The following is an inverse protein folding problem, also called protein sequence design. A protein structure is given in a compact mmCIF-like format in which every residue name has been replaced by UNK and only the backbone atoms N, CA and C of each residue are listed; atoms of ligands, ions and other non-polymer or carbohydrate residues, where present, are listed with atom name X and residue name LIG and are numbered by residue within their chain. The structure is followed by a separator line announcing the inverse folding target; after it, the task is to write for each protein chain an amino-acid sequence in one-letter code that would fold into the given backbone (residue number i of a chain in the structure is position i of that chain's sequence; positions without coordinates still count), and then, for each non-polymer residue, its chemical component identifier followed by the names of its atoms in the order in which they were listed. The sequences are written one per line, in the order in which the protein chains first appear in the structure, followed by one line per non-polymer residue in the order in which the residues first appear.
data_IF_580773936407
#
_entry.id   IF_580773936407
#
_cell.length_a   1.000
_cell.length_b   1.000
_cell.length_c   1.000
_cell.angle_alpha   90.00
_cell.angle_beta   90.00
_cell.angle_gamma   90.00
#
_symmetry.space_group_name_H-M   'P 1'
#
loop_
_entity.id
_entity.type
_entity.pdbx_description
1 polymer ?
#
# COMPACT_ATOMS: atom_id res chain seq x y z
N UNK A 1 55.17 1.51 -16.40
CA UNK A 1 53.69 1.56 -17.01
C UNK A 1 52.69 1.42 -16.02
N UNK A 2 51.96 2.59 -15.99
CA UNK A 2 50.57 2.76 -15.13
C UNK A 2 49.53 1.65 -15.79
N UNK A 3 48.87 0.91 -14.68
CA UNK A 3 47.88 -0.48 -15.04
C UNK A 3 46.51 0.68 -14.76
N UNK A 4 46.18 1.35 -15.72
CA UNK A 4 44.19 2.06 -15.71
C UNK A 4 44.02 0.84 -15.79
N UNK A 5 43.61 0.57 -14.27
CA UNK A 5 42.15 -0.93 -14.61
C UNK A 5 40.71 -0.23 -15.26
N UNK A 6 39.99 -0.66 -15.65
CA UNK A 6 39.09 -0.31 -16.53
C UNK A 6 38.00 0.11 -15.57
N UNK A 7 37.54 1.48 -16.63
CA UNK A 7 36.52 1.71 -15.42
C UNK A 7 35.11 0.85 -15.84
N UNK A 8 34.08 0.79 -15.34
CA UNK A 8 33.06 -0.41 -15.27
C UNK A 8 31.91 0.73 -16.91
N UNK A 9 31.46 -0.06 -17.76
CA UNK A 9 31.16 0.78 -18.19
C UNK A 9 29.78 1.05 -17.58
N UNK A 10 29.56 2.33 -18.57
CA UNK A 10 28.67 3.44 -18.05
C UNK A 10 26.64 2.89 -18.17
N UNK A 11 26.82 2.13 -19.10
CA UNK A 11 25.22 1.40 -19.16
C UNK A 11 25.06 0.34 -17.96
N UNK A 12 26.09 0.28 -16.99
CA UNK A 12 25.72 -0.66 -15.95
C UNK A 12 25.55 0.39 -14.35
N UNK A 13 25.06 1.43 -14.69
CA UNK A 13 24.06 2.37 -14.23
C UNK A 13 22.49 1.99 -14.46
N UNK A 14 22.57 0.76 -14.58
CA UNK A 14 21.15 0.05 -15.01
C UNK A 14 20.11 0.72 -13.45
N UNK A 15 19.45 1.31 -14.06
CA UNK A 15 17.98 2.38 -13.60
C UNK A 15 17.68 1.61 -12.01
N UNK A 16 18.24 2.29 -11.16
CA UNK A 16 17.89 1.59 -9.72
C UNK A 16 16.36 2.25 -9.52
N UNK A 17 15.56 1.23 -10.45
CA UNK A 17 14.34 1.81 -10.38
C UNK A 17 13.79 1.09 -9.16
N UNK A 18 12.80 2.05 -8.40
CA UNK A 18 11.93 1.29 -7.43
C UNK A 18 11.23 0.36 -7.16
N UNK A 19 11.30 -0.61 -6.79
CA UNK A 19 10.11 -1.48 -7.19
C UNK A 19 9.04 -1.46 -6.51
N UNK A 20 7.82 -1.73 -6.56
CA UNK A 20 6.77 -1.53 -6.12
C UNK A 20 6.06 -2.66 -5.97
N UNK A 21 5.74 -4.09 -4.02
CA UNK A 21 5.58 -4.52 -4.21
C UNK A 21 4.17 -4.58 -3.54
N UNK A 22 3.16 -5.59 -3.21
CA UNK A 22 1.93 -5.58 -2.51
C UNK A 22 2.37 -6.79 -1.64
N UNK A 23 2.02 -6.55 -0.33
CA UNK A 23 2.90 -7.23 1.23
C UNK A 23 1.19 -7.31 2.14
N UNK A 24 1.04 -8.81 1.92
CA UNK A 24 0.43 -9.08 3.16
C UNK A 24 0.62 -9.45 4.44
N UNK A 25 -0.45 -9.60 5.32
CA UNK A 25 0.12 -10.18 6.58
C UNK A 25 0.05 -11.24 6.70
N UNK A 26 0.76 -12.56 7.48
CA UNK A 26 0.27 -14.05 7.16
C UNK A 26 -0.63 -14.27 8.22
N UNK A 27 -2.04 -15.35 7.69
CA UNK A 27 -3.15 -15.85 8.17
C UNK A 27 -3.91 -14.31 8.75
N UNK A 28 -4.06 -13.67 8.19
CA UNK A 28 -4.74 -12.51 7.79
C UNK A 28 -6.45 -12.10 6.65
N UNK A 29 -6.96 -12.83 6.74
CA UNK A 29 -7.65 -12.68 5.16
C UNK A 29 -8.16 -11.33 4.99
N UNK A 30 -8.79 -10.58 5.80
CA UNK A 30 -9.13 -9.34 6.22
C UNK A 30 -8.43 -7.89 6.13
N UNK A 31 -6.94 -8.30 5.67
CA UNK A 31 -5.63 -7.53 5.36
C UNK A 31 -5.75 -7.38 4.04
N UNK A 32 -6.23 -6.24 3.31
CA UNK A 32 -6.07 -6.04 2.28
C UNK A 32 -4.88 -5.88 0.92
N UNK A 33 -4.12 -5.98 2.27
CA UNK A 33 -1.86 -5.47 1.39
C UNK A 33 -1.75 -4.24 1.84
N UNK A 34 -0.42 -4.30 1.74
CA UNK A 34 -0.41 -2.83 1.72
C UNK A 34 0.99 -2.97 0.75
N UNK A 35 1.10 -1.71 -0.49
CA UNK A 35 1.76 -1.70 -1.40
C UNK A 35 2.97 -0.51 -1.13
N UNK A 36 4.30 -1.77 -0.84
CA UNK A 36 5.63 -0.80 -0.68
C UNK A 36 6.60 -1.31 -1.89
N UNK A 37 7.36 0.48 -1.61
CA UNK A 37 8.21 0.52 -2.74
C UNK A 37 9.33 0.69 -1.76
N UNK A 38 9.95 -0.45 -2.72
CA UNK A 38 11.67 -1.08 -2.26
C UNK A 38 12.50 0.57 -3.31
N UNK A 39 12.97 1.24 -2.89
CA UNK A 39 13.90 2.32 -3.20
C UNK A 39 15.45 1.37 -2.89
N UNK A 40 16.00 1.03 -3.53
CA UNK A 40 17.77 0.08 -3.66
C UNK A 40 18.57 0.96 -3.34
N UNK A 41 18.24 2.79 -3.66
CA UNK A 41 19.51 3.40 -3.08
C UNK A 41 19.30 3.75 -1.48
N UNK A 42 18.16 3.80 -0.83
CA UNK A 42 17.51 3.71 0.48
C UNK A 42 17.48 2.74 1.62
N UNK A 43 17.20 1.27 0.46
CA UNK A 43 17.35 0.35 1.09
C UNK A 43 18.49 -0.53 0.28
N UNK A 44 19.43 -0.92 2.03
CA UNK A 44 20.32 -1.59 0.83
C UNK A 44 20.80 -3.06 1.29
N UNK A 45 19.79 -3.63 2.48
CA UNK A 45 19.39 -4.65 2.84
C UNK A 45 18.59 -5.40 3.49
N UNK A 46 17.83 -6.62 2.85
CA UNK A 46 16.73 -7.48 3.29
C UNK A 46 16.68 -7.24 4.34
N UNK A 47 17.67 -7.12 5.81
CA UNK A 47 16.72 -6.97 7.36
C UNK A 47 16.17 -5.63 7.17
N UNK A 48 17.06 -4.34 6.93
CA UNK A 48 16.15 -3.37 7.01
C UNK A 48 15.04 -2.85 6.14
N UNK A 49 14.57 -3.57 4.98
CA UNK A 49 13.55 -4.00 4.52
C UNK A 49 12.49 -4.51 5.45
N UNK A 50 12.92 -5.36 6.41
CA UNK A 50 11.75 -5.93 7.18
C UNK A 50 11.94 -5.58 7.88
N UNK A 51 12.39 -4.63 8.67
CA UNK A 51 12.59 -4.02 9.84
C UNK A 51 11.42 -2.81 9.59
N UNK A 52 11.72 -2.17 8.00
CA UNK A 52 10.54 -1.14 7.70
C UNK A 52 9.16 -1.97 7.30
N UNK A 53 9.15 -2.99 7.16
CA UNK A 53 7.86 -4.09 6.86
C UNK A 53 7.01 -3.92 8.72
N UNK A 54 8.26 -4.38 9.38
CA UNK A 54 7.71 -4.92 10.64
C UNK A 54 6.78 -2.96 11.24
N UNK A 55 7.38 -2.04 10.99
CA UNK A 55 6.55 -0.63 11.61
C UNK A 55 5.12 -0.38 10.69
N UNK A 56 5.62 -1.28 9.62
CA UNK A 56 4.56 -0.58 8.41
C UNK A 56 3.44 -1.48 8.71
N UNK A 57 3.78 -2.48 8.76
CA UNK A 57 2.04 -3.34 8.82
C UNK A 57 1.76 -4.13 10.25
N UNK A 58 2.65 -3.69 11.40
CA UNK A 58 2.37 -3.78 12.40
C UNK A 58 1.66 -5.48 13.13
N UNK A 59 2.88 -6.60 12.73
CA UNK A 59 1.83 -8.08 13.04
C UNK A 59 1.40 -8.28 13.96
N UNK A 60 0.32 -9.02 14.36
CA UNK A 60 0.02 -9.13 15.43
C UNK A 60 0.83 -10.47 16.41
N UNK A 61 1.46 -10.66 15.64
CA UNK A 61 3.13 -11.92 16.35
C UNK A 61 4.25 -10.91 16.39
N UNK A 62 3.61 -9.77 16.27
CA UNK A 62 5.51 -8.45 16.84
C UNK A 62 5.85 -8.45 15.18
N UNK A 63 7.24 -8.42 15.10
CA UNK A 63 8.48 -8.49 13.57
C UNK A 63 8.17 -9.41 12.80
N UNK A 64 8.03 -8.47 11.73
CA UNK A 64 8.22 -9.45 10.42
C UNK A 64 10.23 -9.86 10.52
N UNK A 65 9.84 -11.47 9.87
CA UNK A 65 11.23 -11.95 9.95
C UNK A 65 11.61 -12.69 8.85
N UNK A 66 10.65 -12.80 7.93
CA UNK A 66 10.51 -13.35 6.66
C UNK A 66 9.21 -12.93 6.13
N UNK A 67 10.31 -12.68 4.27
CA UNK A 67 8.93 -12.40 3.47
C UNK A 67 8.62 -14.08 2.59
N UNK A 68 7.49 -14.58 2.08
CA UNK A 68 7.46 -15.66 1.36
C UNK A 68 6.34 -15.43 -0.31
N UNK A 69 6.51 -16.10 -1.00
CA UNK A 69 5.72 -15.90 -1.80
C UNK A 69 4.17 -16.44 -1.49
N UNK A 70 2.50 -15.68 -1.81
CA UNK A 70 1.46 -16.40 -1.65
C UNK A 70 1.04 -17.62 -2.37
N UNK A 71 2.09 -17.67 -3.50
CA UNK A 71 1.58 -19.26 -4.32
C UNK A 71 2.54 -20.23 -4.00
N UNK A 72 3.71 -20.08 -3.56
CA UNK A 72 4.62 -21.33 -3.34
C UNK A 72 5.21 -21.24 -1.81
N UNK A 73 4.69 -20.40 -0.73
CA UNK A 73 5.26 -20.70 0.05
C UNK A 73 7.27 -19.94 0.59
N UNK A 74 7.02 -19.85 -0.80
CA UNK A 74 8.89 -19.75 -1.15
C UNK A 74 9.14 -18.71 -0.42
N UNK A 75 10.46 -18.85 0.69
CA UNK A 75 10.96 -17.81 0.94
C UNK A 75 11.94 -16.90 0.48
N UNK A 76 11.61 -15.46 0.23
CA UNK A 76 12.77 -14.40 0.09
C UNK A 76 14.18 -14.52 0.78
N UNK A 77 14.88 -14.69 0.07
CA UNK A 77 16.26 -14.48 0.93
C UNK A 77 17.01 -13.03 0.73
N UNK A 78 16.66 -11.92 -0.28
CA UNK A 78 17.10 -10.87 -0.52
C UNK A 78 16.41 -10.15 -1.56
N UNK A 79 16.75 -8.81 -1.62
CA UNK A 79 16.01 -8.18 -2.06
C UNK A 79 15.88 -7.80 -4.11
N UNK A 80 17.28 -8.95 -4.09
CA UNK A 80 17.04 -9.13 -5.40
C UNK A 80 15.69 -10.34 -6.36
N UNK A 81 15.58 -10.82 -5.12
CA UNK A 81 14.19 -12.36 -5.33
C UNK A 81 13.16 -11.44 -5.55
N UNK A 82 12.93 -10.04 -5.04
CA UNK A 82 11.60 -9.11 -5.19
C UNK A 82 11.59 -8.62 -6.15
N UNK A 83 10.21 -9.05 -7.17
CA UNK A 83 10.15 -8.34 -8.42
C UNK A 83 9.34 -7.42 -8.19
N UNK A 84 9.02 -6.06 -8.97
CA UNK A 84 7.91 -5.45 -9.07
C UNK A 84 6.50 -6.04 -9.75
N UNK A 85 5.57 -5.55 -8.98
CA UNK A 85 4.08 -5.90 -9.51
C UNK A 85 3.63 -7.32 -8.63
N UNK A 86 4.61 -7.78 -7.94
CA UNK A 86 4.44 -9.05 -7.10
C UNK A 86 3.78 -8.83 -5.84
N UNK A 87 3.26 -9.79 -5.00
CA UNK A 87 2.72 -10.42 -4.24
C UNK A 87 3.57 -10.60 -3.03
N UNK A 88 3.41 -10.54 -2.06
CA UNK A 88 4.41 -11.47 -0.80
C UNK A 88 3.58 -11.31 0.44
N UNK A 89 4.07 -12.12 1.25
CA UNK A 89 3.39 -12.33 2.99
C UNK A 89 4.62 -12.26 3.64
N UNK A 90 3.95 -11.50 4.36
CA UNK A 90 4.70 -11.00 5.73
C UNK A 90 4.61 -12.35 7.13
N UNK A 91 5.47 -13.08 7.25
CA UNK A 91 5.02 -13.66 8.31
C UNK A 91 6.59 -13.69 9.73
N UNK A 92 6.30 -13.66 10.79
CA UNK A 92 7.30 -14.07 11.93
C UNK A 92 7.78 -14.23 11.94
N UNK A 93 7.77 -15.46 13.28
CA UNK A 93 7.89 -16.47 14.11
C UNK A 93 7.11 -17.54 13.66
N UNK A 94 5.61 -17.13 13.20
CA UNK A 94 4.88 -18.11 12.65
C UNK A 94 5.12 -18.90 11.69
N UNK A 95 4.10 -19.97 11.38
CA UNK A 95 4.57 -20.96 10.03
C UNK A 95 3.23 -19.92 9.16
N UNK A 96 3.53 -20.53 7.76
CA UNK A 96 3.48 -19.64 6.66
C UNK A 96 1.83 -20.55 6.71
N UNK A 97 0.75 -19.57 6.62
CA UNK A 97 -1.07 -19.78 7.00
C UNK A 97 -1.21 -20.09 5.41
N UNK A 98 -1.26 -21.35 4.72
CA UNK A 98 -2.05 -21.55 3.57
C UNK A 98 -3.29 -21.50 2.89
N UNK A 99 -4.16 -21.72 4.20
CA UNK A 99 -5.62 -21.51 4.03
C UNK A 99 -6.09 -20.63 3.59
N UNK A 100 -4.86 -19.27 3.47
CA UNK A 100 -5.53 -17.75 3.48
C UNK A 100 -5.00 -17.78 1.88
N UNK A 101 -6.10 -17.15 0.65
CA UNK A 101 -5.73 -17.39 -0.87
C UNK A 101 -5.72 -15.96 -1.15
N UNK A 102 -4.03 -15.57 -0.84
CA UNK A 102 -3.87 -14.00 -0.97
C UNK A 102 -4.04 -13.67 -2.01
N UNK A 103 -4.39 -14.43 -3.01
CA UNK A 103 -4.45 -13.47 -4.66
C UNK A 103 -5.90 -13.01 -5.16
N UNK A 104 -6.62 -13.55 -4.21
CA UNK A 104 -7.87 -13.27 -4.47
C UNK A 104 -8.50 -12.19 -3.14
N UNK A 105 -7.61 -11.43 -2.58
CA UNK A 105 -7.65 -10.25 -1.58
C UNK A 105 -7.82 -9.37 -2.49
N UNK A 106 -8.53 -8.61 -2.44
CA UNK A 106 -8.98 -7.11 -3.34
C UNK A 106 -9.38 -6.03 -2.06
N UNK A 107 -9.03 -5.06 -2.49
CA UNK A 107 -9.18 -3.86 -1.27
C UNK A 107 -10.72 -3.65 -1.94
N UNK A 108 -11.75 -3.02 -0.86
CA UNK A 108 -13.17 -2.36 -1.52
C UNK A 108 -12.87 -1.52 -2.37
N UNK A 109 -13.32 -1.85 -3.42
CA UNK A 109 -13.35 -0.40 -4.34
C UNK A 109 -13.19 0.85 -3.83
N UNK A 110 -12.24 1.76 -3.74
CA UNK A 110 -12.62 3.42 -3.32
C UNK A 110 -13.95 3.55 -4.25
N UNK A 111 -15.53 3.82 -3.56
CA UNK A 111 -16.32 4.73 -3.99
C UNK A 111 -16.22 5.65 -4.53
N UNK A 112 -16.07 5.67 -5.85
CA UNK A 112 -15.69 6.92 -6.40
C UNK A 112 -16.68 7.92 -5.67
N UNK A 113 -16.44 8.88 -4.48
CA UNK A 113 -16.80 9.92 -3.85
C UNK A 113 -17.32 10.84 -5.15
N UNK A 114 -18.68 10.46 -5.49
CA UNK A 114 -19.61 11.27 -6.37
C UNK A 114 -19.39 12.84 -5.96
N UNK A 115 -18.26 13.58 -6.18
CA UNK A 115 -18.20 15.33 -6.34
C UNK A 115 -19.10 15.89 -7.17
N UNK A 116 -20.23 16.13 -6.13
CA UNK A 116 -21.73 16.56 -7.08
C UNK A 116 -21.85 16.96 -5.81
N UNK A 117 -21.15 18.35 -4.83
CA UNK A 117 -21.69 19.11 -4.27
C UNK A 117 -21.70 20.67 -5.34
N UNK A 118 -22.76 20.74 -5.81
CA UNK A 118 -23.04 21.94 -6.79
C UNK A 118 -22.35 23.17 -5.99
N UNK A 119 -21.44 23.57 -6.84
CA UNK A 119 -21.17 24.95 -6.79
C UNK A 119 -21.99 25.78 -8.09
N UNK A 120 -23.25 26.13 -7.37
CA UNK A 120 -23.67 27.04 -8.49
C UNK A 120 -23.92 28.02 -7.92
N UNK A 121 -23.00 29.30 -7.84
CA UNK A 121 -22.85 30.68 -7.33
C UNK A 121 -24.46 31.13 -8.05
N UNK A 122 -24.93 32.15 -7.26
CA UNK A 122 -25.41 33.65 -6.91
C UNK A 122 -26.24 33.81 -8.29
N UNK A 123 -27.13 33.95 -8.47
CA UNK A 123 -28.11 35.53 -8.96
C UNK A 123 -29.51 35.37 -8.55
N UNK A 124 -29.90 36.49 -7.72
CA UNK A 124 -31.17 37.60 -7.63
C UNK A 124 -32.50 36.64 -7.17
N UNK A 125 -33.03 37.13 -5.65
CA UNK A 125 -34.35 38.14 -5.86
C UNK A 125 -34.38 38.22 -4.66
N UNK A 126 -34.27 39.41 -4.62
CA UNK A 126 -34.94 40.28 -2.87
C UNK A 126 -36.43 40.16 -3.36
N UNK A 127 -37.11 38.98 -2.55
CA UNK A 127 -38.24 39.15 -2.06
C UNK A 127 -38.87 39.14 -0.53
N UNK A 128 -38.72 40.42 0.18
CA UNK A 128 -39.87 40.78 1.32
C UNK A 128 -41.30 40.77 0.70
N UNK A 129 -41.98 39.55 1.26
CA UNK A 129 -43.38 39.46 1.72
C UNK A 129 -43.86 38.68 3.17
N UNK A 130 -44.39 39.45 3.39
CA UNK A 130 -45.09 39.56 4.49
C UNK A 130 -45.62 37.97 5.15
N UNK A 131 -45.66 37.63 6.36
CA UNK A 131 -46.27 36.60 7.28
C UNK A 131 -47.72 36.56 6.92
N UNK A 132 -48.52 35.60 6.41
CA UNK A 132 -49.77 35.43 6.13
C UNK A 132 -50.44 34.39 6.37
N UNK A 133 -50.56 33.73 8.12
CA UNK A 133 -51.90 33.25 8.34
C UNK A 133 -51.51 32.97 10.22
N UNK A 134 -52.34 33.88 10.95
CA UNK A 134 -52.78 33.29 11.84
C UNK A 134 -53.59 32.20 11.43
N UNK A 135 -53.43 30.73 12.56
CA UNK A 135 -54.79 29.82 12.10
C UNK A 135 -54.12 29.13 13.45
N UNK A 136 -54.94 29.20 15.10
CA UNK A 136 -55.50 28.76 15.89
C UNK A 136 -54.88 27.33 16.59
N UNK A 137 -54.59 27.84 18.17
CA UNK A 137 -54.20 27.03 19.04
C UNK A 137 -55.14 27.60 20.14
N UNK A 138 -56.56 26.79 20.34
CA UNK A 138 -57.17 27.41 21.49
C UNK A 138 -56.72 26.20 22.18
N UNK A 139 -56.33 26.57 23.62
CA UNK A 139 -56.36 25.94 24.93
C UNK A 139 -55.62 26.44 25.99
#
# INVERSE_FOLDING_TARGET
MSHLSPLPPIETRALQVAKKCKIFRNGDPHYFGKTVTLDSRRIRSFDAFLNGLTNDLKLRNGAVRKLVTPTHGHRIRDLADIEDGKLYVAAGAETFDKSVVYTQIEAPSPRRRNRHSTRSDERGTNISVTSPWETLGHL
#
